data_IF_912241218970
#
_entry.id   IF_912241218970
#
_cell.length_a   1.000
_cell.length_b   1.000
_cell.length_c   1.000
_cell.angle_alpha   90.00
_cell.angle_beta   90.00
_cell.angle_gamma   90.00
#
_symmetry.space_group_name_H-M   'P 1'
#
loop_
_entity.id
_entity.type
_entity.pdbx_description
1 polymer ?
#
# COMPACT_ATOMS: atom_id res chain seq x y z
N UNK A 1 -30.64 4.40 -12.57
CA UNK A 1 -30.82 3.72 -11.25
C UNK A 1 -29.29 2.48 -11.40
N UNK A 2 -28.73 2.75 -11.18
CA UNK A 2 -27.25 1.37 -11.12
C UNK A 2 -28.17 0.74 -10.69
N UNK A 3 -27.68 -0.41 -11.13
CA UNK A 3 -28.56 -2.14 -10.94
C UNK A 3 -27.02 -2.17 -9.68
N UNK A 4 -27.31 -2.64 -8.95
CA UNK A 4 -26.98 -2.87 -7.14
C UNK A 4 -25.77 -4.19 -7.85
N UNK A 5 -24.64 -3.34 -8.02
CA UNK A 5 -23.57 -4.40 -7.96
C UNK A 5 -23.28 -5.79 -6.87
N UNK A 6 -22.82 -6.97 -6.92
CA UNK A 6 -22.12 -7.69 -6.81
C UNK A 6 -21.06 -7.89 -6.09
N UNK A 7 -20.93 -7.10 -4.68
CA UNK A 7 -19.40 -6.79 -4.37
C UNK A 7 -19.03 -7.93 -3.71
N UNK A 8 -17.35 -8.26 -3.58
CA UNK A 8 -16.93 -9.06 -2.63
C UNK A 8 -15.70 -8.01 -1.97
N UNK A 9 -16.41 -8.02 -1.09
CA UNK A 9 -14.96 -7.30 -0.03
C UNK A 9 -13.87 -8.48 0.81
N UNK A 10 -12.52 -8.05 0.41
CA UNK A 10 -11.71 -9.54 0.58
C UNK A 10 -11.18 -9.03 2.03
N UNK A 11 -11.39 -9.82 2.52
CA UNK A 11 -10.84 -9.13 4.30
C UNK A 11 -10.10 -10.18 4.79
N UNK A 12 -9.36 -10.20 6.00
CA UNK A 12 -8.31 -11.33 6.78
C UNK A 12 -6.97 -11.23 6.07
N UNK A 13 -6.65 -12.37 5.44
CA UNK A 13 -5.27 -12.52 4.65
C UNK A 13 -4.46 -13.43 5.83
N UNK A 14 -3.32 -14.18 5.12
CA UNK A 14 -2.50 -14.58 6.10
C UNK A 14 -0.89 -14.02 6.88
N UNK A 15 -1.08 -12.60 6.58
CA UNK A 15 -0.14 -11.86 7.32
C UNK A 15 -0.71 -11.02 8.73
N UNK A 16 0.40 -10.75 9.57
CA UNK A 16 0.28 -10.55 10.66
C UNK A 16 -0.50 -9.61 11.01
N UNK A 17 -0.91 -8.64 9.57
CA UNK A 17 -2.26 -7.64 9.30
C UNK A 17 -3.21 -8.12 9.73
N UNK A 18 -4.20 -9.74 10.06
CA UNK A 18 -4.72 -9.99 9.17
C UNK A 18 -6.11 -9.11 10.10
N UNK A 19 -5.90 -9.15 11.78
CA UNK A 19 -6.90 -8.59 12.10
C UNK A 19 -7.24 -7.17 12.12
N UNK A 20 -6.08 -6.11 11.44
CA UNK A 20 -6.70 -4.98 11.19
C UNK A 20 -7.21 -5.11 9.62
N UNK A 21 -7.09 -5.80 9.07
CA UNK A 21 -7.98 -6.32 8.03
C UNK A 21 -9.28 -6.67 7.64
N UNK A 22 -9.22 -7.30 8.82
CA UNK A 22 -10.77 -7.77 9.12
C UNK A 22 -11.65 -6.48 9.97
N UNK A 23 -10.90 -5.72 10.24
CA UNK A 23 -11.84 -4.42 11.45
C UNK A 23 -11.90 -3.65 9.89
N UNK A 24 -11.00 -3.13 8.78
CA UNK A 24 -11.16 -2.33 8.02
C UNK A 24 -12.54 -2.90 7.26
N UNK A 25 -12.27 -4.67 7.13
CA UNK A 25 -13.43 -5.26 5.90
C UNK A 25 -14.53 -4.99 6.25
N UNK A 26 -14.99 -4.96 7.77
CA UNK A 26 -16.26 -4.90 8.52
C UNK A 26 -16.64 -3.57 7.90
N UNK A 27 -16.06 -2.63 8.79
CA UNK A 27 -16.59 -1.42 8.22
C UNK A 27 -16.82 -0.96 7.14
N UNK A 28 -15.65 -1.45 5.77
CA UNK A 28 -16.28 -1.47 4.35
C UNK A 28 -17.60 -2.04 4.36
N UNK A 29 -17.54 -3.37 4.64
CA UNK A 29 -18.98 -4.04 4.50
C UNK A 29 -20.17 -2.95 4.63
N UNK A 30 -20.06 -2.73 6.03
CA UNK A 30 -21.32 -2.06 6.56
C UNK A 30 -21.23 -0.47 5.93
N UNK A 31 -20.61 0.03 5.42
CA UNK A 31 -20.70 1.21 4.49
C UNK A 31 -21.43 0.57 3.25
N UNK A 32 -20.76 -0.40 2.24
CA UNK A 32 -21.36 -0.34 1.10
C UNK A 32 -23.21 -1.06 1.22
N UNK A 33 -23.06 -1.58 2.51
CA UNK A 33 -24.57 -2.38 2.81
C UNK A 33 -25.54 -1.05 2.89
N UNK A 34 -25.15 0.32 3.68
CA UNK A 34 -25.82 1.42 3.57
C UNK A 34 -26.38 2.33 2.57
N UNK A 35 -25.01 2.59 1.43
CA UNK A 35 -24.92 1.78 0.05
C UNK A 35 -25.90 1.66 -1.04
N UNK A 36 -26.76 0.26 -0.16
CA UNK A 36 -27.31 -0.08 -1.03
C UNK A 36 -27.28 -1.48 -2.04
N UNK A 37 -25.61 -1.73 -1.75
CA UNK A 37 -25.22 -2.74 -2.51
C UNK A 37 -25.38 -4.42 -2.00
N UNK A 38 -25.30 -4.81 -2.70
CA UNK A 38 -25.60 -6.79 -2.49
C UNK A 38 -23.97 -7.10 -2.07
N UNK A 39 -23.03 -7.11 -1.06
CA UNK A 39 -22.03 -7.02 -0.16
C UNK A 39 -21.93 -8.79 0.46
N UNK A 40 -20.73 -9.05 0.32
CA UNK A 40 -20.26 -10.06 0.59
C UNK A 40 -18.81 -10.37 1.12
N UNK A 41 -18.56 -10.37 2.60
CA UNK A 41 -17.34 -10.26 3.02
C UNK A 41 -16.78 -11.68 2.32
N UNK A 42 -15.43 -11.73 1.75
CA UNK A 42 -14.81 -13.23 1.54
C UNK A 42 -13.38 -12.76 1.66
N UNK A 43 -13.69 -13.82 3.31
CA UNK A 43 -12.37 -14.37 3.67
C UNK A 43 -11.02 -14.81 2.94
N UNK A 44 -9.70 -14.23 3.10
CA UNK A 44 -8.93 -14.24 2.35
C UNK A 44 -7.90 -16.00 2.95
N UNK A 45 -7.90 -16.56 2.45
CA UNK A 45 -6.79 -17.86 3.02
C UNK A 45 -6.44 -18.45 1.50
N UNK A 46 -5.81 -19.40 1.92
CA UNK A 46 -5.10 -20.29 0.61
C UNK A 46 -6.01 -21.28 -0.34
N UNK A 47 -7.60 -21.30 0.25
CA UNK A 47 -8.51 -21.70 -1.05
C UNK A 47 -9.33 -20.43 -1.90
N UNK A 48 -8.79 -18.91 -1.43
CA UNK A 48 -9.69 -17.71 -2.29
C UNK A 48 -9.98 -17.49 -3.37
N UNK A 49 -8.88 -18.56 -4.40
CA UNK A 49 -9.44 -18.72 -5.78
C UNK A 49 -10.41 -19.58 -6.02
N UNK A 50 -10.65 -20.51 -5.25
CA UNK A 50 -12.32 -21.48 -5.37
C UNK A 50 -13.25 -20.27 -4.95
N UNK A 51 -13.66 -19.55 -3.68
CA UNK A 51 -14.40 -18.45 -3.12
C UNK A 51 -14.64 -17.45 -4.11
N UNK A 52 -13.61 -17.18 -4.70
CA UNK A 52 -13.76 -16.08 -5.58
C UNK A 52 -15.04 -16.49 -6.94
N UNK A 53 -14.34 -17.99 -7.23
CA UNK A 53 -14.71 -18.35 -8.56
C UNK A 53 -16.61 -18.61 -8.20
N UNK A 54 -16.33 -19.40 -7.30
CA UNK A 54 -17.79 -19.32 -6.70
C UNK A 54 -19.12 -18.30 -5.89
N UNK A 55 -18.10 -17.21 -5.63
CA UNK A 55 -19.17 -15.91 -5.50
C UNK A 55 -20.01 -15.62 -6.30
N UNK A 56 -19.15 -15.10 -7.51
CA UNK A 56 -20.17 -14.58 -8.26
C UNK A 56 -20.15 -13.19 -8.41
N UNK A 57 -19.26 -12.63 -7.77
CA UNK A 57 -19.34 -10.88 -7.62
C UNK A 57 -18.75 -10.61 -9.12
N UNK A 58 -19.27 -9.17 -8.83
CA UNK A 58 -19.16 -8.31 -10.28
C UNK A 58 -17.74 -7.61 -9.88
N UNK A 59 -17.39 -7.38 -8.85
CA UNK A 59 -16.34 -6.13 -8.28
C UNK A 59 -15.76 -6.97 -7.14
N UNK A 60 -14.46 -6.74 -6.77
CA UNK A 60 -13.82 -7.04 -5.37
C UNK A 60 -13.21 -5.27 -5.02
N UNK A 61 -13.71 -5.57 -3.40
CA UNK A 61 -13.21 -4.33 -2.54
C UNK A 61 -11.94 -5.09 -1.63
N UNK A 62 -10.79 -4.44 -2.13
CA UNK A 62 -9.61 -5.10 -1.50
C UNK A 62 -9.16 -4.22 -0.03
N UNK A 63 -9.54 -5.07 1.10
CA UNK A 63 -9.15 -4.87 2.41
C UNK A 63 -7.92 -5.69 3.20
N UNK A 64 -7.76 -6.47 2.12
CA UNK A 64 -6.18 -7.10 2.81
C UNK A 64 -5.28 -6.55 2.67
N UNK A 65 -4.09 -6.54 3.77
CA UNK A 65 -2.82 -5.94 3.77
C UNK A 65 -2.07 -7.41 3.93
N UNK A 66 -0.75 -6.49 3.86
CA UNK A 66 0.52 -7.37 3.71
C UNK A 66 0.27 -8.62 2.39
N UNK A 67 1.15 -9.27 3.13
CA UNK A 67 1.63 -10.76 2.15
C UNK A 67 0.22 -11.08 1.82
N UNK A 68 0.24 -11.49 0.23
CA UNK A 68 -0.82 -11.59 -0.32
C UNK A 68 -1.81 -10.77 -0.93
N UNK A 69 -2.03 -10.22 0.07
CA UNK A 69 -3.25 -9.35 -0.28
C UNK A 69 -2.65 -8.09 -0.89
N UNK A 70 -1.83 -7.42 0.00
CA UNK A 70 -1.34 -6.02 -0.92
C UNK A 70 -0.02 -6.05 -1.80
N UNK A 71 0.53 -7.10 -2.45
CA UNK A 71 1.87 -7.42 -2.79
C UNK A 71 1.86 -7.48 -4.08
N UNK A 72 0.19 -7.68 -4.63
CA UNK A 72 0.28 -7.78 -5.90
C UNK A 72 -0.14 -9.55 -5.83
N UNK A 73 0.03 -10.12 -5.72
CA UNK A 73 -0.48 -12.23 -5.32
C UNK A 73 -2.02 -11.74 -5.73
N UNK A 74 -2.88 -10.75 -4.51
CA UNK A 74 -4.06 -10.90 -4.71
C UNK A 74 -4.58 -10.49 -6.40
N UNK A 75 -4.03 -9.57 -6.15
CA UNK A 75 -4.41 -8.33 -7.49
C UNK A 75 -4.56 -9.16 -9.08
N UNK A 76 -3.35 -10.09 -8.54
CA UNK A 76 -2.87 -11.23 -10.02
C UNK A 76 -3.96 -12.07 -10.15
N UNK A 77 -4.37 -12.57 -9.16
CA UNK A 77 -5.44 -13.70 -9.42
C UNK A 77 -6.71 -12.86 -9.42
N UNK A 78 -7.14 -11.37 -9.05
CA UNK A 78 -8.06 -10.80 -10.02
C UNK A 78 -7.87 -10.57 -11.60
N UNK A 79 -6.92 -10.42 -11.58
CA UNK A 79 -6.73 -9.94 -13.15
C UNK A 79 -6.99 -10.98 -13.73
N UNK A 80 -6.82 -12.60 -13.53
CA UNK A 80 -6.68 -13.63 -14.01
C UNK A 80 -7.91 -14.08 -14.32
N UNK A 81 -9.16 -13.64 -13.36
CA UNK A 81 -10.07 -14.16 -12.90
C UNK A 81 -10.82 -12.66 -13.77
N UNK A 82 -10.60 -11.92 -14.41
CA UNK A 82 -11.49 -11.05 -15.03
C UNK A 82 -12.37 -10.10 -14.01
N UNK A 83 -12.38 -9.84 -12.82
CA UNK A 83 -12.68 -9.57 -11.43
C UNK A 83 -12.32 -7.91 -10.82
N UNK A 84 -12.81 -7.41 -11.56
CA UNK A 84 -12.36 -5.47 -11.17
C UNK A 84 -12.27 -5.32 -9.70
N UNK A 85 -10.90 -4.63 -9.50
CA UNK A 85 -11.33 -4.58 -8.04
C UNK A 85 -10.31 -3.09 -7.52
N UNK A 86 -10.31 -2.78 -6.33
CA UNK A 86 -10.47 -1.21 -6.04
C UNK A 86 -8.79 -1.16 -6.23
N UNK A 87 -8.28 0.06 -5.92
CA UNK A 87 -6.54 0.33 -5.34
C UNK A 87 -5.75 -0.24 -6.98
N UNK A 88 -4.19 -0.44 -6.33
CA UNK A 88 -3.61 -0.29 -6.96
C UNK A 88 -2.88 -1.80 -7.69
N UNK A 89 -2.64 -1.93 -8.86
CA UNK A 89 -2.11 -2.97 -9.84
C UNK A 89 -1.38 -3.82 -9.03
N UNK A 90 -1.32 -4.65 -10.08
CA UNK A 90 0.29 -5.74 -9.28
C UNK A 90 1.56 -5.52 -9.28
N UNK A 91 1.80 -4.30 -10.83
CA UNK A 91 3.42 -4.25 -10.52
C UNK A 91 3.36 -2.48 -9.33
N UNK A 92 2.97 -2.15 -8.86
CA UNK A 92 2.39 -1.27 -8.40
C UNK A 92 2.90 -1.88 -6.66
N UNK A 93 1.94 -2.86 -5.95
CA UNK A 93 1.98 -3.27 -5.08
C UNK A 93 3.01 -4.16 -4.78
N UNK A 94 3.65 -4.83 -5.93
CA UNK A 94 4.74 -5.82 -5.67
C UNK A 94 5.91 -4.40 -5.32
N UNK A 95 6.10 -3.40 -5.96
CA UNK A 95 6.76 -2.21 -5.69
C UNK A 95 7.12 -1.58 -4.47
N UNK A 96 5.90 -1.28 -4.08
CA UNK A 96 4.92 -0.59 -2.77
C UNK A 96 5.56 -1.53 -1.54
N UNK A 97 5.54 -3.27 -1.58
CA UNK A 97 5.56 -3.92 -0.79
C UNK A 97 6.85 -4.04 -0.21
N UNK A 98 8.18 -4.04 -1.14
CA UNK A 98 9.93 -4.05 -1.64
C UNK A 98 10.06 -2.58 -1.57
N UNK A 99 10.11 -2.14 -0.17
CA UNK A 99 11.48 -1.23 0.52
C UNK A 99 12.65 -0.58 -0.59
N UNK A 100 13.35 -2.28 -1.01
CA UNK A 100 14.57 -1.84 -1.11
C UNK A 100 14.37 -1.10 -3.05
N UNK A 101 13.17 -1.73 -3.57
CA UNK A 101 12.93 -1.49 -5.19
C UNK A 101 12.03 0.02 -4.67
N UNK A 102 10.77 0.16 -3.65
CA UNK A 102 10.66 1.49 -4.09
C UNK A 102 11.51 2.86 -3.49
N UNK A 103 12.99 2.24 -2.80
CA UNK A 103 13.87 3.60 -2.68
C UNK A 103 14.62 3.45 -4.15
N UNK A 104 14.39 2.83 -4.81
CA UNK A 104 15.58 2.33 -6.50
C UNK A 104 14.30 3.13 -7.18
N UNK A 105 13.27 2.79 -7.27
CA UNK A 105 12.26 3.95 -8.39
C UNK A 105 12.27 5.57 -7.54
N UNK A 106 12.43 5.38 -6.63
CA UNK A 106 12.07 7.14 -5.70
C UNK A 106 13.23 7.75 -6.38
N UNK A 107 14.85 7.17 -6.19
CA UNK A 107 16.18 7.81 -6.55
C UNK A 107 16.59 7.69 -8.39
N UNK A 108 15.56 6.78 -9.06
CA UNK A 108 15.18 7.11 -10.52
C UNK A 108 14.50 8.33 -10.64
N UNK A 109 13.51 8.75 -10.01
CA UNK A 109 13.00 9.77 -10.49
C UNK A 109 12.78 11.06 -9.57
N UNK A 110 14.32 11.13 -9.03
CA UNK A 110 15.05 12.26 -8.00
C UNK A 110 14.40 12.41 -6.88
N UNK A 111 13.81 11.95 -6.74
CA UNK A 111 12.85 11.74 -5.02
C UNK A 111 13.35 11.43 -3.78
N UNK A 112 13.50 12.72 -2.91
CA UNK A 112 13.82 12.54 -1.82
C UNK A 112 13.47 11.52 -0.70
N UNK A 113 14.80 10.35 -0.62
CA UNK A 113 14.67 8.83 0.23
C UNK A 113 16.22 8.79 0.63
N UNK A 114 16.19 8.43 2.17
CA UNK A 114 17.27 8.23 2.59
C UNK A 114 17.94 6.83 2.38
N UNK A 115 19.57 6.94 2.36
CA UNK A 115 20.41 6.25 1.91
C UNK A 115 20.06 4.84 2.60
N UNK A 116 20.15 3.38 2.00
CA UNK A 116 19.91 2.64 2.23
C UNK A 116 20.88 1.58 1.57
N UNK A 117 20.92 0.09 2.14
CA UNK A 117 21.59 -0.83 1.54
C UNK A 117 21.00 -2.38 1.68
N UNK A 118 20.72 -3.15 1.08
CA UNK A 118 20.05 -4.47 1.76
C UNK A 118 20.89 -5.47 2.09
N UNK A 119 20.86 -5.90 2.59
CA UNK A 119 21.13 -7.57 3.68
C UNK A 119 20.50 -8.50 3.18
N UNK A 120 20.77 -9.79 2.47
CA UNK A 120 20.48 -11.38 2.61
C UNK A 120 21.11 -12.10 3.61
N UNK A 121 19.76 -12.67 4.28
CA UNK A 121 20.47 -13.78 5.42
C UNK A 121 21.58 -14.26 5.21
N UNK A 122 21.80 -14.75 4.21
CA UNK A 122 22.88 -15.81 3.75
C UNK A 122 24.31 -14.62 3.64
N UNK A 123 24.41 -13.34 4.10
CA UNK A 123 25.22 -12.29 3.68
C UNK A 123 26.05 -11.54 4.61
N UNK A 124 25.51 -12.14 5.89
CA UNK A 124 25.32 -11.53 7.60
C UNK A 124 27.17 -11.98 7.72
N UNK A 125 27.95 -12.39 7.12
CA UNK A 125 29.47 -12.80 7.20
C UNK A 125 30.02 -11.27 6.63
N UNK A 126 31.26 -10.42 7.50
CA UNK A 126 31.53 -9.71 6.98
C UNK A 126 30.26 -8.25 7.12
N UNK A 127 29.79 -8.19 8.05
CA UNK A 127 28.56 -7.24 7.94
C UNK A 127 29.13 -5.93 8.75
N UNK A 128 29.97 -5.84 9.25
CA UNK A 128 30.78 -4.49 9.51
C UNK A 128 32.09 -3.98 8.93
N UNK A 129 32.53 -4.77 8.15
CA UNK A 129 32.80 -4.51 6.69
C UNK A 129 31.76 -3.43 6.08
N UNK A 130 31.03 -3.91 5.36
CA UNK A 130 30.00 -3.72 4.52
C UNK A 130 29.14 -2.24 5.06
N UNK A 131 29.40 -2.23 6.45
CA UNK A 131 28.30 -1.21 7.36
C UNK A 131 29.76 0.25 7.61
N UNK A 132 30.80 -0.16 7.92
CA UNK A 132 31.72 0.71 8.14
C UNK A 132 31.98 2.15 7.72
N UNK A 133 31.22 2.08 6.56
CA UNK A 133 31.58 4.04 5.60
C UNK A 133 30.12 4.15 6.22
N UNK A 134 28.66 3.84 6.30
CA UNK A 134 27.74 3.89 6.26
C UNK A 134 26.99 4.79 7.61
N UNK A 135 27.72 4.35 8.81
CA UNK A 135 27.50 5.03 10.53
C UNK A 135 26.66 5.00 10.61
N UNK A 136 26.20 5.33 12.30
CA UNK A 136 25.06 4.97 12.54
C UNK A 136 24.61 6.45 12.94
N UNK A 137 23.16 7.05 13.36
CA UNK A 137 21.97 5.72 13.50
C UNK A 137 21.89 5.59 12.38
N UNK A 138 21.34 4.17 12.15
CA UNK A 138 20.65 3.52 11.22
C UNK A 138 19.12 2.93 11.70
N UNK A 139 18.43 2.83 10.62
CA UNK A 139 16.92 1.65 11.11
C UNK A 139 16.78 0.40 10.41
N UNK A 140 16.75 -0.58 10.50
CA UNK A 140 17.18 -2.38 10.39
C UNK A 140 15.68 -2.40 10.30
N UNK A 141 15.34 -2.60 9.49
CA UNK A 141 13.86 -3.59 9.02
C UNK A 141 13.51 -4.44 7.70
N UNK A 142 12.39 -5.49 7.67
CA UNK A 142 12.43 -6.54 6.62
C UNK A 142 12.31 -5.69 5.35
N UNK A 143 12.65 -6.50 4.44
CA UNK A 143 12.71 -5.55 3.25
C UNK A 143 10.75 -5.93 2.56
N UNK A 144 10.07 -6.66 2.83
CA UNK A 144 8.79 -7.19 2.56
C UNK A 144 7.93 -7.23 3.20
N UNK A 145 8.45 -6.60 4.49
CA UNK A 145 6.88 -7.08 5.11
C UNK A 145 6.33 -5.03 5.94
N UNK A 146 4.66 -5.14 6.26
CA UNK A 146 3.92 -4.43 6.25
C UNK A 146 5.10 -3.29 7.30
N UNK A 147 3.95 -1.71 6.99
CA UNK A 147 4.41 -0.96 7.97
C UNK A 147 4.07 -0.95 9.42
N UNK A 148 3.27 -2.71 10.19
CA UNK A 148 3.02 -2.96 11.12
C UNK A 148 4.48 -3.50 11.77
N UNK A 149 5.68 -3.79 11.16
CA UNK A 149 6.69 -4.21 11.89
C UNK A 149 7.71 -3.27 11.50
N UNK A 150 7.47 -2.29 12.57
CA UNK A 150 8.68 -1.34 12.22
C UNK A 150 10.25 -1.34 12.49
N UNK A 151 10.98 -0.77 12.18
CA UNK A 151 12.60 -0.87 11.90
C UNK A 151 12.89 -0.85 13.63
N UNK A 152 14.04 -1.60 13.68
CA UNK A 152 15.04 -1.34 14.84
C UNK A 152 15.90 0.01 14.62
N UNK A 153 15.83 0.93 15.54
CA UNK A 153 16.72 2.15 15.40
C UNK A 153 18.26 1.56 16.07
N UNK A 154 19.20 1.90 15.44
CA UNK A 154 20.05 1.09 15.76
C UNK A 154 21.33 2.38 15.83
N UNK A 155 21.82 2.20 17.07
CA UNK A 155 22.94 3.77 17.34
C UNK A 155 24.13 3.50 17.58
N UNK A 156 24.60 2.39 17.34
CA UNK A 156 25.90 1.81 17.19
C UNK A 156 26.31 0.16 16.76
N UNK A 157 27.29 -0.08 16.58
CA UNK A 157 27.49 -1.70 16.17
C UNK A 157 27.01 -2.68 16.50
N UNK A 158 27.17 -2.87 17.86
CA UNK A 158 26.69 -3.96 19.53
C UNK A 158 25.31 -3.98 19.18
N UNK A 159 24.49 -2.91 18.63
CA UNK A 159 22.94 -3.37 18.32
C UNK A 159 22.43 -3.87 17.11
N UNK A 160 23.78 -3.58 15.92
CA UNK A 160 23.51 -4.07 14.80
C UNK A 160 22.59 -5.54 14.49
N UNK A 161 23.30 -6.85 14.71
CA UNK A 161 22.97 -7.82 15.04
C UNK A 161 21.88 -8.70 15.36
N UNK A 162 21.82 -8.14 16.74
CA UNK A 162 20.11 -8.17 17.00
C UNK A 162 18.99 -7.57 16.61
N UNK A 163 19.16 -6.54 15.98
CA UNK A 163 18.75 -6.01 14.90
C UNK A 163 18.45 -6.82 13.87
N UNK A 164 19.37 -6.93 13.03
CA UNK A 164 18.99 -7.81 11.59
C UNK A 164 18.59 -9.53 11.89
N UNK A 165 19.02 -10.01 13.49
CA UNK A 165 17.91 -11.11 13.62
C UNK A 165 16.19 -10.96 14.02
N UNK A 166 16.07 -9.78 14.44
CA UNK A 166 14.96 -9.23 14.53
C UNK A 166 14.14 -9.58 13.13
N UNK A 167 14.78 -8.23 12.33
CA UNK A 167 14.59 -8.25 10.74
C UNK A 167 14.11 -9.79 9.99
N UNK A 168 15.33 -10.60 9.87
CA UNK A 168 15.26 -12.00 9.29
C UNK A 168 14.48 -12.97 9.92
N UNK A 169 13.98 -12.69 11.52
CA UNK A 169 12.60 -13.64 12.03
C UNK A 169 11.12 -12.94 11.02
N UNK A 170 11.53 -12.21 10.05
CA UNK A 170 10.36 -11.90 9.37
C UNK A 170 10.54 -11.71 7.66
N UNK A 171 12.06 -11.61 7.35
CA UNK A 171 12.18 -11.87 5.54
C UNK A 171 13.35 -12.51 5.89
N UNK A 172 13.39 -12.71 4.65
CA UNK A 172 14.86 -13.28 4.20
C UNK A 172 15.63 -11.95 3.61
N UNK A 173 15.61 -10.85 3.69
CA UNK A 173 16.33 -9.71 3.33
C UNK A 173 15.88 -9.01 4.64
N UNK A 174 16.85 -8.05 4.81
CA UNK A 174 16.88 -6.61 5.62
C UNK A 174 17.37 -5.71 5.12
N UNK A 175 16.73 -4.44 5.01
CA UNK A 175 17.24 -3.13 4.60
C UNK A 175 17.24 -2.37 5.88
N UNK A 176 19.01 -1.67 6.03
CA UNK A 176 19.86 -0.71 6.67
C UNK A 176 19.30 0.46 5.89
N UNK A 177 19.01 1.30 6.78
CA UNK A 177 18.69 2.80 6.31
C UNK A 177 19.47 3.65 6.96
N UNK A 178 19.75 4.69 6.71
CA UNK A 178 20.09 5.99 7.66
C UNK A 178 18.71 6.15 8.22
N UNK A 179 19.07 6.80 9.65
CA UNK A 179 18.13 7.39 10.49
C UNK A 179 17.93 8.50 10.54
N UNK A 180 16.63 9.22 10.04
CA UNK A 180 15.93 10.74 9.38
C UNK A 180 15.15 10.86 10.75
N UNK A 181 15.90 11.78 11.38
CA UNK A 181 15.33 12.50 13.18
C UNK A 181 14.85 13.57 12.66
N UNK A 182 13.34 13.26 13.14
CA UNK A 182 11.97 14.62 12.59
C UNK A 182 10.79 14.03 12.70
N UNK A 183 9.80 14.93 12.22
CA UNK A 183 8.44 14.13 12.33
C UNK A 183 7.69 13.44 11.36
N UNK A 184 6.99 12.50 11.87
CA UNK A 184 6.51 11.22 11.07
C UNK A 184 5.39 12.24 10.63
N UNK A 185 5.39 12.27 9.36
CA UNK A 185 4.02 12.42 8.44
C UNK A 185 3.83 11.62 7.04
N UNK A 186 2.37 10.99 7.19
CA UNK A 186 1.42 10.69 6.19
C UNK A 186 0.60 11.47 5.38
N UNK A 187 0.89 11.57 3.47
CA UNK A 187 -0.08 12.02 3.17
C UNK A 187 -0.51 10.87 2.44
N UNK A 188 -1.75 10.92 2.64
CA UNK A 188 -2.94 9.92 1.86
C UNK A 188 -2.68 10.72 0.58
N UNK A 189 -3.16 9.81 -0.79
CA UNK A 189 -3.54 10.40 -1.83
C UNK A 189 -4.54 9.61 -2.52
N UNK A 190 -5.62 9.85 -3.06
CA UNK A 190 -6.47 9.07 -3.57
C UNK A 190 -6.40 9.52 -5.50
N UNK A 191 -6.41 8.63 -6.14
CA UNK A 191 -6.18 8.69 -7.75
C UNK A 191 -5.08 10.11 -8.15
N UNK A 192 -4.37 9.57 -7.43
CA UNK A 192 -3.56 10.63 -7.86
C UNK A 192 -3.58 11.78 -7.26
N UNK A 193 -4.27 12.47 -6.34
CA UNK A 193 -4.76 13.64 -5.70
C UNK A 193 -4.38 13.39 -4.28
N UNK A 194 -3.34 14.33 -3.75
CA UNK A 194 -2.98 14.65 -2.15
C UNK A 194 -4.12 15.02 -1.79
N UNK A 195 -4.27 14.37 -0.59
CA UNK A 195 -5.79 14.83 0.06
C UNK A 195 -5.36 15.54 1.19
N UNK A 196 -4.20 16.08 1.78
CA UNK A 196 -3.83 16.90 2.84
C UNK A 196 -2.70 15.95 3.64
N UNK A 197 -2.33 16.73 4.56
CA UNK A 197 -0.83 16.37 5.14
C UNK A 197 -1.52 15.67 6.69
N UNK A 198 -0.93 14.54 7.43
CA UNK A 198 -1.04 13.93 8.46
C UNK A 198 -0.11 13.71 9.17
N UNK A 199 0.17 14.18 10.47
CA UNK A 199 1.11 14.13 11.60
C UNK A 199 0.68 12.94 12.57
N UNK A 200 1.65 11.94 11.97
CA UNK A 200 1.30 10.35 13.07
C UNK A 200 2.63 11.09 14.66
N UNK A 201 1.91 11.37 15.29
CA UNK A 201 2.47 11.47 16.94
C UNK A 201 2.76 10.09 17.30
N UNK A 202 3.98 9.94 18.16
CA UNK A 202 3.64 8.63 19.02
C UNK A 202 4.18 8.66 20.20
N UNK A 203 2.88 8.27 21.21
CA UNK A 203 3.79 8.17 22.61
C UNK A 203 4.65 6.76 22.75
N UNK A 204 5.85 7.03 23.08
CA UNK A 204 6.77 6.05 23.38
C UNK A 204 8.32 5.97 22.71
N UNK A 205 8.98 4.89 22.91
CA UNK A 205 10.60 4.76 21.80
C UNK A 205 10.19 4.51 20.24
N UNK A 206 11.15 5.02 19.64
CA UNK A 206 11.35 5.43 18.22
C UNK A 206 11.58 3.78 17.67
N UNK A 207 10.39 3.05 17.75
CA UNK A 207 9.95 2.17 16.48
C UNK A 207 9.56 2.81 15.31
N UNK A 208 10.17 2.48 14.07
CA UNK A 208 9.47 3.30 12.80
C UNK A 208 8.73 2.24 12.47
N UNK A 209 7.51 2.61 11.82
CA UNK A 209 6.97 1.61 11.53
C UNK A 209 5.73 1.03 12.07
N UNK A 210 5.37 1.14 13.48
CA UNK A 210 4.52 0.78 13.83
C UNK A 210 2.61 1.17 12.87
N UNK A 211 2.17 0.22 12.86
CA UNK A 211 0.93 0.61 12.45
C UNK A 211 -0.04 1.53 12.74
N UNK A 212 -0.52 2.37 12.23
CA UNK A 212 -1.65 3.40 12.39
C UNK A 212 -2.87 2.33 12.80
N UNK A 213 -3.20 2.69 14.11
CA UNK A 213 -4.10 1.93 14.99
C UNK A 213 -3.88 0.80 15.70
N UNK A 214 -2.72 0.86 16.13
CA UNK A 214 -2.29 0.34 17.34
C UNK A 214 -2.41 0.98 18.65
N UNK A 215 -2.90 0.99 19.72
CA UNK A 215 -3.01 1.77 20.72
C UNK A 215 -1.64 2.55 20.97
N UNK A 216 -1.78 4.15 21.10
CA UNK A 216 -0.97 5.01 21.53
C UNK A 216 -0.55 5.83 20.32
N UNK A 217 -1.05 5.80 19.12
CA UNK A 217 -0.80 7.00 18.30
C UNK A 217 -2.00 8.07 18.13
N UNK A 218 -1.18 9.29 18.44
CA UNK A 218 -1.85 10.18 17.99
C UNK A 218 -2.25 11.07 16.82
N UNK A 219 -3.41 11.06 15.90
CA UNK A 219 -3.21 11.49 14.03
C UNK A 219 -3.86 12.90 14.31
N UNK A 220 -2.99 14.05 13.91
CA UNK A 220 -3.35 15.67 13.65
C UNK A 220 -3.68 15.59 12.42
N UNK A 221 -4.87 15.79 11.92
CA UNK A 221 -5.16 16.21 11.11
C UNK A 221 -6.27 17.23 10.90
N UNK A 222 -5.91 18.23 10.00
CA UNK A 222 -4.01 18.61 9.39
C UNK A 222 -3.31 18.53 9.98
N UNK A 223 -1.82 18.54 9.89
CA UNK A 223 -0.68 18.37 10.29
C UNK A 223 -0.55 20.01 10.33
N UNK A 224 -0.29 20.19 11.58
CA UNK A 224 0.49 22.14 11.31
C UNK A 224 1.90 22.32 10.81
N UNK A 225 1.69 22.82 9.42
CA UNK A 225 2.96 22.70 9.13
C UNK A 225 2.77 24.40 8.06
N UNK A 226 4.10 24.94 8.17
CA UNK A 226 4.01 26.19 6.95
C UNK A 226 3.21 25.66 5.55
N UNK A 227 2.50 26.71 4.61
CA UNK A 227 1.72 26.24 3.72
C UNK A 227 2.72 26.12 2.22
N UNK A 228 4.13 26.11 2.28
CA UNK A 228 5.10 26.28 1.92
C UNK A 228 5.74 25.16 1.81
N UNK A 229 5.63 24.27 2.86
CA UNK A 229 5.83 23.15 3.14
C UNK A 229 4.85 22.40 3.07
N UNK A 230 3.57 22.44 3.36
CA UNK A 230 2.76 21.39 3.07
C UNK A 230 2.27 21.27 1.64
N UNK A 231 2.45 22.32 0.84
CA UNK A 231 2.39 22.59 -0.75
C UNK A 231 3.81 21.42 -1.33
N UNK A 232 4.97 21.37 -0.55
CA UNK A 232 6.11 20.39 -1.48
C UNK A 232 5.81 19.38 -0.96
N UNK A 233 5.15 18.80 0.60
CA UNK A 233 5.13 17.31 1.12
C UNK A 233 3.62 16.65 -0.27
N UNK A 234 2.69 17.70 -0.51
CA UNK A 234 1.90 17.02 -1.26
C UNK A 234 2.22 16.90 -3.27
N UNK A 235 3.23 18.15 -3.07
CA UNK A 235 3.87 17.34 -4.78
C UNK A 235 4.65 16.42 -4.57
N UNK A 236 5.88 16.15 -3.36
CA UNK A 236 6.34 15.06 -3.50
C UNK A 236 5.60 13.76 -3.32
N UNK A 237 4.85 13.83 -2.77
CA UNK A 237 3.73 12.12 -2.78
C UNK A 237 3.11 12.41 -3.93
N UNK A 238 2.51 13.02 -4.74
CA UNK A 238 1.71 13.10 -5.87
C UNK A 238 2.65 12.04 -7.03
N UNK A 239 4.53 13.02 -6.73
CA UNK A 239 4.88 12.27 -8.07
C UNK A 239 5.54 10.92 -7.43
N UNK A 240 5.63 10.40 -5.68
CA UNK A 240 6.11 9.59 -5.44
C UNK A 240 4.83 8.27 -6.00
N UNK A 241 3.90 8.57 -6.00
CA UNK A 241 2.60 7.84 -6.32
C UNK A 241 2.48 7.28 -7.68
N UNK A 242 2.69 8.76 -8.63
CA UNK A 242 2.56 8.15 -10.17
C UNK A 242 4.14 7.60 -10.27
N UNK A 243 5.52 7.83 -9.60
CA UNK A 243 6.83 6.92 -10.00
C UNK A 243 6.42 5.54 -9.54
N UNK A 244 5.34 5.04 -8.67
CA UNK A 244 5.43 3.84 -8.47
C UNK A 244 3.88 3.25 -9.19
N UNK A 245 3.12 3.59 -10.01
CA UNK A 245 1.95 3.41 -10.95
C UNK A 245 1.07 2.85 -9.97
N UNK A 246 0.79 3.99 -8.75
CA UNK A 246 -0.21 3.64 -7.39
C UNK A 246 -1.54 3.80 -8.69
N UNK A 247 -2.36 3.06 -7.72
CA UNK A 247 -3.84 3.79 -8.25
C UNK A 247 -5.05 3.28 -7.52
N UNK A 248 -5.85 4.33 -7.19
CA UNK A 248 -6.51 4.26 -5.71
C UNK A 248 -6.72 4.95 -4.95
N UNK A 249 -6.44 4.36 -3.67
CA UNK A 249 -5.97 4.88 -2.22
C UNK A 249 -4.25 4.55 -1.95
N UNK A 250 -3.75 5.12 -1.71
CA UNK A 250 -2.33 5.20 -0.89
C UNK A 250 -2.10 6.52 0.02
N UNK A 251 -1.06 5.82 0.89
CA UNK A 251 0.02 6.80 2.00
C UNK A 251 1.54 6.79 1.97
N UNK A 252 1.78 7.85 1.59
CA UNK A 252 3.48 8.28 1.33
C UNK A 252 3.62 8.66 2.54
N UNK A 253 4.19 7.81 2.96
CA UNK A 253 5.03 8.13 4.43
C UNK A 253 5.95 8.66 4.35
N UNK A 254 6.59 10.01 5.25
CA UNK A 254 7.78 10.64 5.20
C UNK A 254 8.22 11.31 6.55
N UNK A 255 9.29 11.72 6.68
CA UNK A 255 9.60 13.03 7.84
C UNK A 255 10.42 13.35 7.30
N UNK A 256 9.67 14.69 8.03
CA UNK A 256 9.93 15.97 8.00
C UNK A 256 11.36 16.11 9.05
N UNK A 257 12.69 16.26 8.45
CA UNK A 257 13.95 16.61 9.31
C UNK A 257 13.68 18.07 9.92
N UNK A 258 14.55 17.98 10.71
CA UNK A 258 15.03 19.21 12.00
C UNK A 258 15.46 20.32 11.16
N UNK A 259 16.36 19.61 10.01
CA UNK A 259 16.85 20.88 8.76
C UNK A 259 15.81 21.30 7.96
N UNK A 260 14.38 20.92 8.09
CA UNK A 260 13.42 21.12 7.39
C UNK A 260 13.36 20.41 5.77
N UNK A 261 14.33 18.82 5.65
CA UNK A 261 14.73 18.24 4.42
C UNK A 261 12.66 17.26 4.58
N UNK A 262 12.29 17.30 3.52
CA UNK A 262 10.96 16.00 3.40
C UNK A 262 11.85 15.40 2.76
N UNK A 263 11.49 14.01 3.57
CA UNK A 263 12.30 12.64 2.96
C UNK A 263 11.34 11.71 2.73
N UNK A 264 10.99 10.88 1.63
CA UNK A 264 10.22 9.72 1.98
C UNK A 264 10.80 8.27 2.10
N UNK A 265 10.29 7.84 3.14
CA UNK A 265 10.38 6.82 3.67
C UNK A 265 9.71 5.62 3.36
N UNK A 266 8.07 5.71 2.85
CA UNK A 266 8.11 4.51 2.34
C UNK A 266 6.85 4.78 1.77
N UNK A 267 6.25 3.78 1.04
CA UNK A 267 4.91 4.29 0.10
C UNK A 267 3.59 2.53 0.56
N UNK A 268 2.51 3.19 1.24
CA UNK A 268 1.60 1.94 1.40
C UNK A 268 0.41 2.13 0.24
N UNK A 269 0.57 1.67 -0.49
CA UNK A 269 -0.66 1.03 -1.97
C UNK A 269 -1.47 1.05 -1.63
N UNK A 270 -1.73 0.02 -0.11
CA UNK A 270 -3.26 -0.56 0.07
C UNK A 270 -3.23 0.00 1.76
N UNK A 271 -3.71 1.48 2.21
CA UNK A 271 -3.73 1.84 3.22
C UNK A 271 -5.28 1.41 4.26
N UNK A 272 -4.73 1.50 5.42
CA UNK A 272 -5.64 1.28 6.40
C UNK A 272 -6.71 1.90 6.17
N UNK A 273 -8.42 1.66 5.71
CA UNK A 273 -9.05 2.28 5.88
C UNK A 273 -10.11 1.84 7.05
N UNK A 274 -10.46 2.61 8.26
CA UNK A 274 -10.86 2.65 9.00
C UNK A 274 -10.67 4.51 9.40
N UNK A 275 -12.03 4.55 10.09
CA UNK A 275 -12.53 6.53 10.28
C UNK A 275 -11.15 7.06 10.87
N UNK A 276 -10.57 6.29 11.98
CA UNK A 276 -9.91 7.20 12.46
C UNK A 276 -7.89 6.95 11.42
N UNK A 277 -8.03 6.12 10.65
CA UNK A 277 -6.69 6.13 9.47
C UNK A 277 -6.73 7.15 9.02
N UNK A 278 -5.12 7.70 8.64
CA UNK A 278 -4.60 9.07 8.17
C UNK A 278 -5.44 9.57 6.89
N UNK A 279 -5.81 8.19 5.80
CA UNK A 279 -6.89 8.43 4.87
C UNK A 279 -8.44 9.04 5.00
N UNK A 280 -9.43 7.96 5.72
CA UNK A 280 -10.80 8.39 6.05
C UNK A 280 -10.77 9.67 6.71
N UNK A 281 -9.36 10.36 7.28
CA UNK A 281 -9.36 11.40 8.80
C UNK A 281 -9.22 12.75 7.98
N UNK A 282 -8.15 12.47 6.77
CA UNK A 282 -8.20 13.36 5.82
C UNK A 282 -9.43 13.83 5.32
N UNK A 283 -10.13 12.72 4.45
CA UNK A 283 -11.32 12.67 3.68
C UNK A 283 -12.36 13.87 4.70
N UNK A 284 -12.33 13.06 5.58
CA UNK A 284 -13.28 13.91 6.69
C UNK A 284 -12.87 15.19 6.93
N UNK A 285 -11.75 15.63 7.21
CA UNK A 285 -11.71 17.15 7.19
C UNK A 285 -11.68 18.09 6.14
N UNK A 286 -12.02 17.57 4.87
CA UNK A 286 -12.26 17.73 3.47
C UNK A 286 -13.87 17.36 3.73
N UNK A 287 -14.74 17.23 4.15
CA UNK A 287 -16.07 17.45 4.34
C UNK A 287 -16.74 16.03 3.26
N UNK A 288 -16.07 14.79 3.42
CA UNK A 288 -16.02 13.36 2.79
C UNK A 288 -16.45 12.52 4.07
N UNK A 289 -17.28 11.88 3.81
CA UNK A 289 -17.58 10.88 4.75
C UNK A 289 -17.07 9.60 4.43
N UNK A 290 -17.26 8.83 5.60
CA UNK A 290 -16.49 7.48 5.46
C UNK A 290 -17.24 7.00 4.56
N UNK A 291 -18.43 6.86 4.84
CA UNK A 291 -19.21 5.93 3.46
C UNK A 291 -19.02 6.23 1.71
N UNK A 292 -19.34 7.96 2.01
CA UNK A 292 -18.78 8.40 0.63
C UNK A 292 -17.78 8.19 -0.30
N UNK A 293 -16.74 8.06 1.02
CA UNK A 293 -15.35 8.05 0.58
C UNK A 293 -14.64 6.41 0.44
N UNK A 294 -15.79 5.62 1.11
CA UNK A 294 -15.57 3.88 0.29
C UNK A 294 -16.34 3.83 -0.86
N UNK A 295 -17.31 4.88 -1.28
CA UNK A 295 -17.94 4.35 -2.25
C UNK A 295 -17.62 5.15 -3.94
N UNK A 296 -16.49 6.54 -3.40
CA UNK A 296 -15.24 6.67 -4.43
C UNK A 296 -14.47 5.58 -4.71
N UNK A 297 -14.02 5.25 -3.59
CA UNK A 297 -12.94 4.25 -3.98
C UNK A 297 -13.45 3.00 -4.75
N UNK A 298 -14.79 2.51 -4.60
CA UNK A 298 -15.45 1.46 -5.37
C UNK A 298 -15.44 1.99 -6.49
N UNK A 299 -15.90 3.14 -6.70
CA UNK A 299 -15.98 3.54 -8.28
C UNK A 299 -14.96 3.42 -9.23
N UNK A 300 -13.63 3.52 -8.66
CA UNK A 300 -12.37 3.89 -9.20
C UNK A 300 -12.14 2.01 -9.52
N UNK A 301 -12.56 0.73 -8.83
CA UNK A 301 -12.37 -0.16 -9.62
C UNK A 301 -12.42 -0.65 -10.74
N UNK A 302 -11.88 -1.35 -11.59
CA UNK A 302 -10.98 -1.96 -12.54
C UNK A 302 -10.17 -2.93 -12.98
N UNK A 303 -10.07 -3.65 -14.00
CA UNK A 303 -8.89 -4.17 -14.03
C UNK A 303 -7.82 -3.40 -14.62
N UNK A 304 -6.67 -3.95 -14.36
CA UNK A 304 -5.26 -2.85 -14.16
C UNK A 304 -3.81 -3.58 -15.68
N UNK A 305 -4.18 -4.97 -15.73
CA UNK A 305 -2.79 -5.48 -16.47
C UNK A 305 -3.27 -5.35 -18.22
N UNK A 306 -4.57 -4.82 -18.65
CA UNK A 306 -4.52 -4.34 -20.19
C UNK A 306 -4.22 -3.00 -20.28
N UNK A 307 -3.58 -2.39 -19.73
CA UNK A 307 -3.00 -1.30 -20.22
C UNK A 307 -3.51 -0.04 -20.95
N UNK A 308 -4.84 -0.48 -21.38
CA UNK A 308 -5.44 0.29 -21.97
C UNK A 308 -6.04 1.56 -21.00
N UNK A 309 -5.39 3.06 -20.90
CA UNK A 309 -6.59 4.24 -20.27
C UNK A 309 -7.80 4.10 -20.91
N UNK A 310 -8.95 3.29 -20.81
CA UNK A 310 -9.80 3.83 -21.29
C UNK A 310 -10.19 4.96 -20.68
N UNK A 311 -10.40 5.94 -22.15
CA UNK A 311 -10.74 7.63 -21.57
C UNK A 311 -12.31 7.22 -21.09
N UNK A 312 -12.22 7.90 -19.53
CA UNK A 312 -13.35 7.82 -18.93
C UNK A 312 -14.84 8.72 -19.30
N UNK A 313 -15.07 8.58 -21.47
CA UNK A 313 -15.93 8.40 -21.69
C UNK A 313 -16.56 7.95 -22.74
N UNK A 314 -17.24 7.04 -22.84
CA UNK A 314 -17.92 6.13 -23.30
C UNK A 314 -17.19 4.47 -23.33
N UNK A 315 -18.12 3.70 -23.62
CA UNK A 315 -18.46 1.87 -24.05
C UNK A 315 -18.27 1.60 -23.20
N UNK A 316 -18.90 0.26 -22.61
CA UNK A 316 -18.90 -0.97 -22.39
C UNK A 316 -19.04 -1.69 -23.56
N UNK A 317 -17.72 -2.19 -24.40
CA UNK A 317 -17.51 -3.18 -25.04
C UNK A 317 -17.09 -3.76 -24.67
N UNK A 318 -17.52 -5.02 -24.46
CA UNK A 318 -16.66 -6.59 -24.07
C UNK A 318 -15.86 -6.87 -25.35
N UNK A 319 -14.53 -6.76 -25.21
CA UNK A 319 -12.99 -7.44 -25.92
C UNK A 319 -13.90 -8.76 -26.31
N UNK A 320 -14.68 -9.25 -27.57
CA UNK A 320 -14.46 -10.29 -28.39
C UNK A 320 -13.28 -11.14 -28.55
N UNK A 321 -12.67 -12.40 -27.81
CA UNK A 321 -11.54 -12.36 -28.59
C UNK A 321 -11.76 -12.83 -29.81
N UNK A 322 -10.37 -12.75 -30.97
CA UNK A 322 -10.81 -13.69 -32.16
C UNK A 322 -11.30 -15.46 -31.56
N UNK A 323 -12.31 -15.57 -32.84
CA UNK A 323 -12.72 -16.62 -32.78
C UNK A 323 -11.88 -17.64 -33.29
N UNK A 324 -11.78 -19.04 -32.28
CA UNK A 324 -11.05 -19.69 -32.44
C UNK A 324 -11.58 -21.12 -33.32
N UNK A 325 -12.66 -20.56 -33.79
CA UNK A 325 -13.24 -21.58 -34.98
C UNK A 325 -13.01 -21.53 -36.45
N UNK A 326 -11.89 -20.33 -37.02
CA UNK A 326 -11.61 -19.94 -38.14
C UNK A 326 -10.76 -20.84 -39.07
N UNK A 327 -9.76 -21.46 -38.19
CA UNK A 327 -8.71 -22.21 -38.67
C UNK A 327 -8.96 -23.99 -38.56
N UNK A 328 -10.06 -24.56 -39.84
CA UNK A 328 -9.82 -25.55 -39.88
C UNK A 328 -9.99 -25.34 -41.71
N UNK A 329 -8.79 -25.64 -42.03
CA UNK A 329 -8.93 -25.59 -43.73
C UNK A 329 -8.87 -27.07 -44.36
N UNK A 330 -10.22 -27.77 -44.87
CA UNK A 330 -10.30 -29.03 -45.15
C UNK A 330 -8.72 -29.43 -45.49
N UNK A 331 -8.31 -30.21 -45.74
CA UNK A 331 -7.80 -31.80 -46.38
C UNK A 331 -7.85 -31.72 -47.93
N UNK A 332 -7.16 -31.37 -48.93
CA UNK A 332 -7.51 -31.84 -50.37
C UNK A 332 -6.57 -32.60 -50.77
N UNK A 333 -7.22 -33.96 -51.14
CA UNK A 333 -6.62 -35.26 -51.50
C UNK A 333 -5.07 -35.05 -52.48
#
# INVERSE_FOLDING_TARGET
MSSARKIGVLLGGLSLERDASVRAGEAIVAALRKGGHDVHALFVDRHVDMALRQSGIDVAFLAVRGRYGADGCLQGLLEMLGIPYTGSGVLACCLAMNRAKTKEVLRLHNLPTAPAYQIRFQQQEGISEVHGAFGFPVVVRPVGATLLFGGTLVRDEMELESALESAFALDDEALVERFVQGRPISVPVLDGQALGVVEVSRTGSWTVGRSLGARGHEICAPARLPSAREASMLRLATHAYEALGCDGPACIEMVVSERFNEIIVDVDSAPLLLPGAPLPRMASEAGVGFDDLIEEILAGARLRAYGIRRNRRTDHKTFEGPDRRATAAPAAH
#
